data_IF_481907078139
#
_entry.id   IF_481907078139
#
_cell.length_a   1.000
_cell.length_b   1.000
_cell.length_c   1.000
_cell.angle_alpha   90.00
_cell.angle_beta   90.00
_cell.angle_gamma   90.00
#
_symmetry.space_group_name_H-M   'P 1'
#
loop_
_entity.id
_entity.type
_entity.pdbx_description
1 polymer ?
#
# COMPACT_ATOMS: atom_id res chain seq x y z
N UNK A 1 8.53 -4.86 10.31
CA UNK A 1 7.28 -4.74 10.23
C UNK A 1 6.20 -3.95 10.72
N UNK A 2 5.59 -2.45 10.53
CA UNK A 2 4.96 -1.65 11.42
C UNK A 2 3.02 -2.08 10.79
N UNK A 3 2.62 -2.16 11.98
CA UNK A 3 0.77 -2.17 12.02
C UNK A 3 0.00 -0.69 11.64
N UNK A 4 -0.58 -0.90 11.02
CA UNK A 4 -1.95 0.48 10.82
C UNK A 4 -2.75 0.05 12.34
N UNK A 5 -3.36 1.24 12.82
CA UNK A 5 -4.24 1.49 13.60
C UNK A 5 -5.38 0.55 13.46
N UNK A 6 -5.92 -0.73 14.91
CA UNK A 6 -6.80 -1.22 14.18
C UNK A 6 -7.92 -1.21 14.30
N UNK A 7 -8.35 -0.15 15.19
CA UNK A 7 -9.57 0.69 15.32
C UNK A 7 -9.75 1.85 14.52
N UNK A 8 -8.75 2.21 13.73
CA UNK A 8 -9.54 3.37 12.75
C UNK A 8 -9.38 2.58 11.28
N UNK A 9 -8.70 1.04 11.28
CA UNK A 9 -8.93 -0.02 10.16
C UNK A 9 -9.97 -0.19 10.07
N UNK A 10 -10.71 -0.84 10.96
CA UNK A 10 -12.02 -1.28 11.60
C UNK A 10 -13.46 0.16 10.81
N UNK A 11 -13.52 1.38 11.73
CA UNK A 11 -13.94 2.35 11.40
C UNK A 11 -13.77 2.90 9.41
N UNK A 12 -12.63 2.85 8.69
CA UNK A 12 -12.48 3.31 7.20
C UNK A 12 -13.12 1.86 6.74
N UNK A 13 -12.65 0.89 6.81
CA UNK A 13 -12.78 -0.16 5.73
C UNK A 13 -14.59 -1.25 6.66
N UNK A 14 -14.74 -1.40 7.24
CA UNK A 14 -16.42 -2.01 7.46
C UNK A 14 -17.09 -1.59 6.68
N UNK A 15 -17.98 -2.73 5.66
CA UNK A 15 -19.04 -2.34 4.97
C UNK A 15 -18.35 -1.91 3.97
N UNK A 16 -17.35 -1.87 3.33
CA UNK A 16 -16.63 -1.18 2.30
C UNK A 16 -16.00 -2.28 1.04
N UNK A 17 -15.69 -2.19 0.16
CA UNK A 17 -15.29 -2.61 -0.96
C UNK A 17 -13.49 -2.51 -0.64
N UNK A 18 -12.90 -2.12 -0.04
CA UNK A 18 -11.52 -1.48 -0.02
C UNK A 18 -11.22 -2.69 0.45
N UNK A 19 -9.81 -3.43 -0.44
CA UNK A 19 -8.98 -4.30 -0.57
C UNK A 19 -7.81 -4.50 0.81
N UNK A 20 -7.90 -5.52 1.42
CA UNK A 20 -7.21 -5.46 2.87
C UNK A 20 -5.58 -6.63 2.29
N UNK A 21 -4.62 -5.97 2.71
CA UNK A 21 -3.36 -6.25 2.66
C UNK A 21 -2.25 -5.48 3.16
N UNK A 22 -1.08 -6.42 2.74
CA UNK A 22 0.14 -6.19 3.52
C UNK A 22 1.11 -5.04 2.17
N UNK A 23 0.99 -3.72 2.37
CA UNK A 23 1.77 -2.24 1.65
C UNK A 23 3.72 -2.34 1.97
N UNK A 24 4.02 -2.51 0.69
CA UNK A 24 5.02 -2.55 0.91
C UNK A 24 5.82 -0.90 1.47
N UNK A 25 6.32 -0.13 1.98
CA UNK A 25 6.91 1.47 1.84
C UNK A 25 8.20 1.22 1.11
N UNK A 26 8.44 1.57 0.06
CA UNK A 26 10.12 1.41 -0.52
C UNK A 26 10.28 3.11 -0.63
N UNK A 27 12.21 2.78 -0.30
CA UNK A 27 12.43 3.99 -0.50
C UNK A 27 12.88 4.34 -1.62
N UNK A 28 11.98 4.04 -2.80
CA UNK A 28 12.35 4.62 -4.17
C UNK A 28 11.72 4.11 -5.42
N UNK A 29 11.27 4.23 -6.21
CA UNK A 29 10.09 4.25 -7.21
C UNK A 29 10.44 2.97 -8.03
N UNK A 30 12.40 2.74 -8.23
CA UNK A 30 12.30 2.21 -9.33
C UNK A 30 12.82 0.99 -8.87
N UNK A 31 14.22 0.31 -8.48
CA UNK A 31 15.15 -0.67 -8.08
C UNK A 31 14.29 -1.15 -6.90
N UNK A 32 13.73 -0.34 -5.86
CA UNK A 32 13.62 -1.05 -4.44
C UNK A 32 12.05 -1.31 -4.81
N UNK A 33 11.34 -1.32 -5.40
CA UNK A 33 10.59 -1.64 -5.95
C UNK A 33 10.68 -2.39 -7.20
N UNK A 34 11.34 -3.34 -7.22
CA UNK A 34 11.81 -4.23 -8.24
C UNK A 34 11.41 -4.08 -9.99
N UNK A 35 11.73 -2.88 -10.20
CA UNK A 35 11.57 -2.21 -11.49
C UNK A 35 13.11 -2.71 -12.05
N UNK A 36 13.23 -3.29 -13.40
CA UNK A 36 14.23 -3.53 -14.19
C UNK A 36 14.65 -2.06 -14.99
N UNK A 37 15.74 -1.45 -14.75
CA UNK A 37 16.40 0.14 -15.13
C UNK A 37 17.21 -0.28 -15.96
N UNK A 38 18.59 0.67 -16.03
CA UNK A 38 19.48 0.43 -16.87
C UNK A 38 20.33 -0.56 -15.51
N UNK A 39 20.63 -0.69 -14.52
CA UNK A 39 21.15 -1.55 -13.65
C UNK A 39 20.67 -3.13 -13.56
N UNK A 40 21.46 -3.70 -13.37
CA UNK A 40 20.63 -5.01 -12.85
C UNK A 40 19.90 -5.02 -11.47
N UNK A 41 18.69 -5.16 -11.02
CA UNK A 41 18.40 -5.47 -9.83
C UNK A 41 19.50 -6.44 -8.59
N UNK A 42 19.71 -6.10 -7.57
CA UNK A 42 20.41 -6.80 -6.32
C UNK A 42 19.95 -8.55 -6.29
N UNK A 43 18.40 -8.27 -6.30
CA UNK A 43 18.04 -9.70 -5.87
C UNK A 43 17.76 -9.57 -7.44
N UNK A 44 17.25 -10.68 -8.43
CA UNK A 44 16.16 -10.96 -9.40
C UNK A 44 15.36 -11.49 -9.29
N UNK A 45 14.99 -11.72 -8.04
CA UNK A 45 13.73 -12.59 -7.59
C UNK A 45 13.01 -11.79 -7.05
N UNK A 46 12.96 -10.90 -6.91
CA UNK A 46 12.83 -9.87 -5.87
C UNK A 46 10.80 -9.77 -6.23
N UNK A 47 10.57 -10.04 -7.28
CA UNK A 47 9.38 -9.81 -7.67
C UNK A 47 8.36 -10.97 -7.16
N UNK A 48 9.04 -12.24 -7.53
CA UNK A 48 8.53 -13.90 -7.55
C UNK A 48 7.88 -13.36 -6.14
N UNK A 49 9.53 -13.33 -4.76
CA UNK A 49 9.11 -13.17 -3.44
C UNK A 49 8.57 -12.65 -3.44
N UNK A 50 7.93 -11.22 -3.74
CA UNK A 50 6.84 -10.47 -3.58
C UNK A 50 5.29 -11.10 -3.75
N UNK A 51 5.49 -11.41 -4.58
CA UNK A 51 4.23 -12.40 -5.12
C UNK A 51 3.70 -13.85 -4.43
N UNK A 52 4.32 -14.24 -4.02
CA UNK A 52 4.59 -15.88 -2.98
C UNK A 52 4.48 -15.14 -1.78
N UNK A 53 4.79 -13.70 -1.00
CA UNK A 53 4.69 -13.41 0.47
C UNK A 53 3.26 -13.29 0.64
N UNK A 54 3.23 -14.16 1.92
CA UNK A 54 2.08 -13.79 2.61
C UNK A 54 2.20 -13.87 4.41
N UNK A 55 1.42 -13.28 4.83
CA UNK A 55 1.90 -13.04 6.48
C UNK A 55 0.43 -12.54 6.82
N UNK A 56 -0.30 -13.65 8.13
CA UNK A 56 -1.21 -13.74 8.66
C UNK A 56 -2.67 -14.02 7.59
N UNK A 57 -2.55 -14.60 6.09
CA UNK A 57 -3.71 -14.50 5.34
C UNK A 57 -3.85 -13.17 4.40
N UNK A 58 -2.98 -12.44 4.62
CA UNK A 58 -2.56 -11.45 4.27
C UNK A 58 -1.44 -11.22 2.81
N UNK A 59 -1.40 -11.01 1.44
CA UNK A 59 -0.23 -10.96 0.76
C UNK A 59 -0.14 -9.41 0.22
N UNK A 60 0.78 -9.10 -0.65
CA UNK A 60 1.36 -7.70 -0.69
C UNK A 60 0.44 -7.26 -1.48
N UNK A 61 -0.48 -6.18 -1.78
CA UNK A 61 -1.50 -5.57 -2.49
C UNK A 61 -0.93 -4.25 -2.94
N UNK A 62 0.03 -4.00 -2.64
CA UNK A 62 0.96 -2.68 -3.46
C UNK A 62 1.67 -1.96 -2.86
N UNK A 63 2.83 -1.07 -3.61
CA UNK A 63 3.75 -0.24 -3.08
C UNK A 63 3.31 1.13 -2.76
N UNK A 64 4.21 1.92 -1.78
CA UNK A 64 3.83 3.27 -1.86
C UNK A 64 5.46 3.54 -1.22
N UNK A 65 5.74 4.62 -0.31
CA UNK A 65 7.02 4.88 -0.22
C UNK A 65 6.78 6.06 1.03
N UNK A 66 5.68 5.83 1.85
CA UNK A 66 5.89 6.81 3.39
C UNK A 66 5.28 6.28 4.55
N UNK A 67 4.40 5.13 3.99
CA UNK A 67 2.96 4.88 5.07
C UNK A 67 3.71 3.82 6.25
N UNK A 68 5.17 3.36 5.82
CA UNK A 68 5.54 2.20 7.32
C UNK A 68 6.11 3.78 8.07
N UNK A 69 6.49 4.68 7.68
CA UNK A 69 7.14 5.64 7.99
C UNK A 69 6.10 6.12 9.05
N UNK A 70 4.99 6.72 8.27
CA UNK A 70 3.72 7.35 8.66
C UNK A 70 3.22 6.32 10.13
N UNK A 71 3.06 4.87 9.68
CA UNK A 71 2.41 4.08 11.09
C UNK A 71 3.53 3.81 12.11
N UNK A 72 4.94 3.56 12.08
CA UNK A 72 5.59 3.89 12.86
C UNK A 72 5.88 4.70 13.87
N UNK A 73 6.36 6.40 13.23
CA UNK A 73 6.42 7.07 14.04
C UNK A 73 4.89 8.14 14.68
N UNK A 74 3.97 7.80 13.96
CA UNK A 74 2.79 7.81 14.56
C UNK A 74 2.46 6.90 15.78
N UNK A 75 2.27 5.97 15.74
CA UNK A 75 2.38 5.16 16.93
C UNK A 75 3.29 5.36 18.42
N UNK A 76 4.91 5.45 18.03
CA UNK A 76 5.37 6.35 18.66
C UNK A 76 5.23 7.12 19.51
N UNK A 77 4.66 8.51 18.86
CA UNK A 77 3.88 9.56 19.01
C UNK A 77 2.30 9.76 19.97
N UNK A 78 1.87 8.05 19.78
CA UNK A 78 0.75 8.37 20.29
C UNK A 78 -0.56 8.21 19.30
N UNK A 79 -0.12 8.55 18.05
CA UNK A 79 -1.51 8.70 17.02
C UNK A 79 -1.90 7.66 17.09
N UNK A 80 -3.17 7.93 16.08
CA UNK A 80 -3.59 6.36 15.40
C UNK A 80 -3.47 6.89 13.87
N UNK A 81 -2.76 5.65 13.11
CA UNK A 81 -2.77 5.66 11.95
C UNK A 81 -3.25 4.16 11.03
N UNK A 82 -3.17 5.10 9.74
CA UNK A 82 -4.20 4.02 8.65
C UNK A 82 -3.48 4.97 7.26
N UNK A 83 -2.65 3.54 6.74
CA UNK A 83 -2.39 4.16 4.88
C UNK A 83 -3.86 3.60 3.82
N UNK A 84 -4.83 4.07 3.61
CA UNK A 84 -4.90 3.59 2.13
C UNK A 84 -4.74 4.29 1.07
N UNK A 85 -4.82 3.81 -0.10
CA UNK A 85 -4.07 3.66 -1.63
C UNK A 85 -5.08 3.41 -2.20
N UNK A 86 -4.87 4.40 -3.29
CA UNK A 86 -5.44 4.36 -4.74
C UNK A 86 -4.21 3.61 -5.79
N UNK A 87 -4.81 2.52 -6.48
CA UNK A 87 -4.24 2.02 -7.40
C UNK A 87 -3.93 2.25 -8.83
N UNK A 88 -2.72 3.34 -9.18
CA UNK A 88 -2.70 4.00 -10.24
C UNK A 88 -2.14 3.30 -11.45
N UNK A 89 -1.54 2.19 -11.08
CA UNK A 89 -0.71 1.33 -11.86
C UNK A 89 -0.55 -0.23 -11.58
N UNK A 90 -1.42 -1.19 -12.35
CA UNK A 90 -1.17 -2.53 -12.13
C UNK A 90 0.41 -3.57 -12.56
N UNK A 91 1.13 -3.96 -11.79
CA UNK A 91 2.45 -4.49 -12.57
C UNK A 91 2.26 -5.50 -12.96
N UNK A 92 1.10 -6.63 -12.55
CA UNK A 92 0.87 -8.15 -13.30
C UNK A 92 0.49 -7.92 -14.68
N UNK A 93 -0.60 -6.76 -14.43
CA UNK A 93 -1.65 -6.55 -15.81
C UNK A 93 -1.10 -5.10 -17.18
N UNK A 94 0.26 -4.67 -16.24
CA UNK A 94 1.13 -3.57 -17.05
C UNK A 94 -0.19 -2.82 -17.32
N UNK A 95 -1.24 -2.45 -16.86
CA UNK A 95 -2.33 -1.39 -16.94
C UNK A 95 -2.24 -0.05 -16.15
N UNK A 96 -2.75 0.64 -16.24
CA UNK A 96 -2.60 1.92 -15.57
C UNK A 96 -4.75 2.24 -15.58
N UNK A 97 -4.72 3.07 -14.44
CA UNK A 97 -5.84 3.24 -14.37
C UNK A 97 -5.76 4.74 -15.10
N UNK A 98 -5.88 5.19 -15.77
CA UNK A 98 -6.37 7.21 -16.64
C UNK A 98 -7.31 7.52 -15.61
N UNK A 99 -8.31 7.07 -15.08
CA UNK A 99 -9.49 7.81 -14.06
C UNK A 99 -9.11 7.50 -12.72
N UNK A 100 -7.26 7.88 -12.36
CA UNK A 100 -7.10 7.53 -10.86
C UNK A 100 -7.23 8.65 -10.04
N UNK A 101 -7.92 10.27 -10.81
CA UNK A 101 -8.12 11.29 -9.79
C UNK A 101 -9.57 10.73 -9.13
N UNK A 102 -10.97 10.36 -10.41
CA UNK A 102 -12.56 10.28 -10.07
C UNK A 102 -12.36 8.67 -9.06
N UNK A 103 -11.68 7.97 -8.89
CA UNK A 103 -10.91 7.05 -7.93
C UNK A 103 -10.58 7.37 -6.27
N UNK A 104 -8.87 8.36 -6.09
CA UNK A 104 -9.42 8.98 -5.34
C UNK A 104 -10.33 10.19 -4.84
N UNK A 105 -10.83 10.99 -5.28
CA UNK A 105 -11.97 11.83 -4.99
C UNK A 105 -13.00 10.69 -3.77
N UNK A 106 -13.45 10.00 -4.27
CA UNK A 106 -14.45 8.74 -4.08
C UNK A 106 -13.77 8.33 -2.99
N UNK A 107 -12.14 7.73 -3.04
CA UNK A 107 -11.79 7.16 -1.34
C UNK A 107 -11.50 8.56 -0.61
N UNK A 108 -11.20 9.59 -0.77
CA UNK A 108 -11.45 10.35 -0.26
C UNK A 108 -12.71 10.84 0.68
N UNK A 109 -13.69 10.72 0.10
CA UNK A 109 -15.18 11.01 0.29
C UNK A 109 -15.21 9.56 1.31
N UNK A 110 -14.76 8.74 0.92
CA UNK A 110 -15.42 7.50 1.80
C UNK A 110 -14.32 7.83 2.85
N UNK A 111 -13.42 7.82 3.29
CA UNK A 111 -12.56 8.19 4.39
C UNK A 111 -13.34 9.37 4.94
N UNK A 112 -13.20 10.56 4.57
CA UNK A 112 -13.94 11.81 5.57
C UNK A 112 -15.36 11.49 6.21
N UNK A 113 -16.44 10.46 5.23
CA UNK A 113 -17.21 10.21 6.07
C UNK A 113 -17.10 8.84 7.12
N UNK A 114 -16.46 8.65 7.21
CA UNK A 114 -16.03 7.51 8.21
C UNK A 114 -15.24 8.18 9.55
N UNK A 115 -14.71 9.00 9.36
CA UNK A 115 -13.58 9.50 10.68
C UNK A 115 -14.15 10.73 11.61
#
# INVERSE_FOLDING_TARGET
>A
MVRNDESLFRQITDGTDIIHGVTISANGFYVPQGRKVRSKPLDPDLNRKIMDFEYRGHRITNFEMEGAALAGIGTILGHRCLTVCTIIAGRKKQDMNTSYKDTLDGLIDTVLDRI
#
